data_IF_334259491000
#
_entry.id   IF_334259491000
#
_cell.length_a   1.000
_cell.length_b   1.000
_cell.length_c   1.000
_cell.angle_alpha   90.00
_cell.angle_beta   90.00
_cell.angle_gamma   90.00
#
_symmetry.space_group_name_H-M   'P 1'
#
loop_
_entity.id
_entity.type
_entity.pdbx_description
1 polymer ?
#
# COMPACT_ATOMS: atom_id res chain seq x y z
N UNK A 1 -3.35 8.01 18.60
CA UNK A 1 -2.33 8.52 16.86
C UNK A 1 -3.16 9.29 16.35
N UNK A 2 -2.45 10.87 16.07
CA UNK A 2 -3.01 11.85 14.90
C UNK A 2 -2.69 11.17 13.42
N UNK A 3 -3.76 11.36 12.89
CA UNK A 3 -3.92 10.97 11.63
C UNK A 3 -3.47 12.36 10.71
N UNK A 4 -2.13 12.16 10.17
CA UNK A 4 -1.58 13.54 9.43
C UNK A 4 -2.63 13.84 8.21
N UNK A 5 -2.60 15.61 8.56
CA UNK A 5 -3.02 16.36 7.46
C UNK A 5 -2.79 15.65 5.99
N UNK A 6 -3.47 15.60 5.09
CA UNK A 6 -3.46 15.24 3.60
C UNK A 6 -2.50 15.92 3.12
N UNK A 7 -2.11 17.36 3.19
CA UNK A 7 -0.84 18.29 2.93
C UNK A 7 0.20 17.63 3.93
N UNK A 8 0.16 17.07 4.53
CA UNK A 8 1.79 16.24 5.49
C UNK A 8 1.84 14.82 4.94
N UNK A 9 0.79 14.29 4.43
CA UNK A 9 0.74 13.05 3.57
C UNK A 9 1.90 12.86 2.60
N UNK A 10 1.89 14.36 1.65
CA UNK A 10 2.69 14.02 0.34
C UNK A 10 3.97 14.90 1.14
N UNK A 11 4.37 15.35 2.25
CA UNK A 11 5.55 15.78 2.82
C UNK A 11 6.37 14.87 3.48
N UNK A 12 5.76 13.39 3.51
CA UNK A 12 6.37 12.71 4.08
C UNK A 12 7.53 11.93 3.07
N UNK A 13 8.92 12.17 3.75
CA UNK A 13 9.76 11.21 2.84
C UNK A 13 9.38 9.88 2.21
N UNK A 14 9.60 9.55 1.31
CA UNK A 14 8.90 7.73 0.54
C UNK A 14 10.52 7.36 -0.21
N UNK A 15 10.36 6.19 0.07
CA UNK A 15 11.66 4.91 -0.72
C UNK A 15 10.55 4.55 -1.57
N UNK A 16 10.78 4.71 -3.10
CA UNK A 16 9.67 3.73 -3.92
C UNK A 16 10.41 3.15 -4.88
N UNK A 17 10.27 2.18 -4.98
CA UNK A 17 11.11 1.26 -6.10
C UNK A 17 9.95 0.85 -7.30
N UNK A 18 10.20 1.11 -8.60
CA UNK A 18 9.35 0.58 -9.92
C UNK A 18 9.31 -1.17 -10.19
N UNK A 19 8.30 -1.63 -10.42
CA UNK A 19 8.38 -3.01 -10.94
C UNK A 19 8.21 -3.03 -12.13
N UNK A 20 9.20 -3.91 -12.14
CA UNK A 20 9.64 -3.81 -13.98
C UNK A 20 9.70 -5.77 -14.06
N UNK A 21 8.79 -5.73 -15.89
CA UNK A 21 8.85 -7.20 -16.42
C UNK A 21 9.85 -7.18 -17.88
N UNK A 22 11.08 -7.40 -17.54
CA UNK A 22 11.64 -7.23 -19.03
C UNK A 22 11.78 -5.65 -18.57
N UNK A 23 11.19 -5.05 -20.15
CA UNK A 23 11.28 -3.41 -20.36
C UNK A 23 10.53 -2.77 -19.88
N UNK A 24 9.41 -3.56 -19.22
CA UNK A 24 8.25 -2.95 -18.94
C UNK A 24 7.94 -2.53 -17.54
N UNK A 25 7.31 -1.55 -17.19
CA UNK A 25 7.09 -0.39 -15.92
C UNK A 25 5.37 -1.21 -16.02
N UNK A 26 5.00 -1.88 -14.77
CA UNK A 26 4.34 -2.62 -14.18
C UNK A 26 3.16 -2.09 -13.25
N UNK A 27 4.21 -1.67 -11.84
CA UNK A 27 3.54 -1.34 -11.24
C UNK A 27 4.47 0.09 -10.12
N UNK A 28 4.81 -0.04 -9.08
CA UNK A 28 5.05 0.55 -8.11
C UNK A 28 5.38 -0.35 -6.79
N UNK A 29 6.64 -0.43 -5.53
CA UNK A 29 6.04 -0.24 -4.10
C UNK A 29 6.72 0.55 -3.47
N UNK A 30 6.32 1.54 -2.50
CA UNK A 30 6.49 2.34 -1.56
C UNK A 30 6.32 2.32 -0.17
N UNK A 31 7.65 2.62 0.92
CA UNK A 31 7.39 2.94 1.84
C UNK A 31 7.77 4.18 2.63
N UNK A 32 7.00 4.59 3.34
CA UNK A 32 7.06 6.14 4.18
C UNK A 32 8.06 6.17 5.23
N UNK A 33 8.17 7.15 5.66
CA UNK A 33 8.95 7.00 6.74
C UNK A 33 8.25 6.83 8.25
N UNK A 34 6.78 6.79 8.19
CA UNK A 34 6.05 6.42 9.33
C UNK A 34 5.83 4.94 9.53
N UNK A 35 6.24 4.03 8.23
CA UNK A 35 6.37 2.64 8.14
C UNK A 35 4.89 2.26 7.08
N UNK A 36 4.29 3.13 7.19
CA UNK A 36 3.04 2.67 6.06
C UNK A 36 3.70 2.35 4.69
N UNK A 37 3.67 1.48 4.35
CA UNK A 37 3.39 0.46 2.71
C UNK A 37 2.41 0.97 1.53
N UNK A 38 2.65 1.21 0.49
CA UNK A 38 1.84 1.19 -0.21
C UNK A 38 2.41 0.62 -1.97
N UNK A 39 1.24 0.11 -2.44
CA UNK A 39 1.33 -0.84 -3.84
C UNK A 39 0.54 -0.72 -4.63
N UNK A 40 1.23 -0.52 -6.05
CA UNK A 40 0.21 -0.65 -7.10
C UNK A 40 0.24 -1.12 -8.12
N UNK A 41 -0.59 -1.95 -8.64
CA UNK A 41 0.28 -2.68 -10.45
C UNK A 41 -0.51 -2.12 -11.45
N UNK A 42 -0.82 -2.66 -12.64
CA UNK A 42 -1.81 -2.09 -13.78
C UNK A 42 -2.65 -3.29 -13.84
N UNK A 43 -3.39 -3.04 -13.98
CA UNK A 43 -5.02 -4.29 -13.71
C UNK A 43 -4.32 -5.69 -15.09
N UNK A 44 -3.78 -5.54 -15.88
CA UNK A 44 -3.41 -6.73 -16.52
C UNK A 44 -2.35 -7.59 -15.74
N UNK A 45 -1.85 -6.93 -14.65
CA UNK A 45 -0.78 -7.85 -13.69
C UNK A 45 -1.13 -8.24 -12.33
N UNK A 46 -2.30 -7.60 -12.05
CA UNK A 46 -2.60 -8.31 -10.90
C UNK A 46 -3.56 -9.48 -10.47
N UNK A 47 -3.64 -10.00 -9.32
CA UNK A 47 -3.85 -11.25 -9.19
C UNK A 47 -2.91 -12.29 -9.40
N UNK A 48 -1.67 -12.36 -9.84
CA UNK A 48 -0.57 -13.07 -10.32
C UNK A 48 0.74 -13.37 -8.88
N UNK A 49 0.20 -12.32 -8.15
CA UNK A 49 0.89 -12.52 -6.86
C UNK A 49 2.31 -11.94 -7.11
N UNK A 50 2.59 -10.70 -8.12
CA UNK A 50 3.44 -9.50 -8.31
C UNK A 50 3.47 -8.94 -6.83
N UNK A 51 2.28 -8.41 -6.87
CA UNK A 51 2.46 -7.47 -5.58
C UNK A 51 2.60 -8.07 -4.14
N UNK A 52 2.54 -9.39 -3.95
CA UNK A 52 2.60 -9.57 -2.58
C UNK A 52 4.60 -9.73 -2.63
N UNK A 53 4.91 -10.64 -3.94
CA UNK A 53 6.20 -10.50 -3.91
C UNK A 53 7.25 -9.06 -4.04
N UNK A 54 6.71 -8.30 -4.13
CA UNK A 54 7.06 -6.47 -4.74
C UNK A 54 6.95 -6.58 -3.32
N UNK A 55 6.18 -6.36 -2.05
CA UNK A 55 6.40 -5.97 -0.97
C UNK A 55 6.70 -6.92 -0.41
N UNK A 56 7.02 -8.26 -0.41
CA UNK A 56 8.21 -9.08 0.71
C UNK A 56 9.30 -8.72 0.40
N UNK A 57 9.53 -8.39 -0.93
CA UNK A 57 11.18 -7.91 -1.52
C UNK A 57 11.57 -6.16 -0.51
N UNK A 58 10.49 -5.02 -0.95
CA UNK A 58 10.34 -4.00 -0.36
C UNK A 58 11.36 -4.36 1.43
N UNK A 59 10.31 -5.31 1.90
CA UNK A 59 10.58 -5.33 3.82
C UNK A 59 11.81 -5.98 3.15
N UNK A 60 12.19 -6.44 2.62
CA UNK A 60 13.83 -7.10 3.03
C UNK A 60 14.61 -6.18 2.74
N UNK A 61 14.70 -5.27 1.81
CA UNK A 61 15.34 -4.09 1.29
C UNK A 61 15.86 -3.26 2.21
N UNK A 62 14.31 -2.61 2.83
CA UNK A 62 13.91 -1.46 3.68
C UNK A 62 13.06 -2.42 5.07
N UNK A 63 14.53 -3.04 5.58
CA UNK A 63 13.74 -3.53 6.72
C UNK A 63 13.69 -2.81 7.93
N UNK A 64 12.39 -2.62 8.38
CA UNK A 64 12.21 -2.09 9.86
C UNK A 64 11.19 -3.15 10.67
N UNK A 65 11.35 -2.82 11.62
CA UNK A 65 10.91 -3.62 13.40
C UNK A 65 9.29 -3.37 12.62
N UNK A 66 8.57 -2.26 12.45
CA UNK A 66 7.04 -2.61 12.16
C UNK A 66 6.85 -1.98 10.73
N UNK A 67 5.49 -2.78 10.11
CA UNK A 67 5.27 -2.07 9.38
C UNK A 67 3.93 -2.15 9.45
N UNK A 68 3.14 -0.73 8.44
CA UNK A 68 1.29 -0.30 8.55
C UNK A 68 1.03 -0.48 6.72
N UNK A 69 0.00 -0.75 6.91
CA UNK A 69 -0.75 -0.80 5.37
C UNK A 69 -2.31 -0.58 6.06
N UNK A 70 -2.42 0.70 5.08
CA UNK A 70 -4.23 1.31 5.04
C UNK A 70 -5.07 0.72 3.90
N UNK A 71 -5.85 -0.38 4.08
CA UNK A 71 -6.29 -0.97 2.88
C UNK A 71 -7.77 -1.10 2.81
N UNK A 72 -8.84 -0.54 1.62
CA UNK A 72 -9.89 -0.33 1.75
C UNK A 72 -10.31 -2.33 1.96
N UNK A 73 -11.42 -2.32 2.69
CA UNK A 73 -11.62 -4.05 2.70
C UNK A 73 -12.35 -4.28 1.71
N UNK A 74 -12.42 -3.32 0.72
CA UNK A 74 -13.77 -3.64 -1.03
C UNK A 74 -12.39 -4.22 -1.67
N UNK A 75 -11.41 -4.29 -1.89
CA UNK A 75 -9.98 -3.89 -2.38
C UNK A 75 -9.31 -5.34 -1.93
N UNK A 76 -10.45 -6.54 -2.39
CA UNK A 76 -10.16 -8.03 -2.02
C UNK A 76 -8.75 -8.53 -2.37
N UNK A 77 -7.96 -8.01 -3.88
CA UNK A 77 -6.86 -8.51 -3.48
C UNK A 77 -5.65 -7.91 -2.63
N UNK A 78 -6.00 -6.83 -2.18
CA UNK A 78 -4.89 -5.85 -0.98
C UNK A 78 -5.23 -6.74 0.02
N UNK A 79 -6.36 -6.59 0.55
CA UNK A 79 -6.61 -7.45 1.72
C UNK A 79 -6.01 -9.05 1.76
N UNK A 80 -6.15 -9.73 0.99
CA UNK A 80 -5.45 -10.97 0.75
C UNK A 80 -3.63 -10.87 0.60
N UNK A 81 -3.39 -9.74 0.23
CA UNK A 81 -2.22 -9.80 -0.17
C UNK A 81 -1.56 -9.34 1.54
N UNK A 82 -1.79 -8.26 2.07
CA UNK A 82 -0.66 -8.42 3.39
C UNK A 82 -1.65 -9.48 4.55
N UNK A 83 -2.78 -10.00 4.38
CA UNK A 83 -3.17 -11.22 5.12
C UNK A 83 -1.83 -12.08 5.12
N UNK A 84 -1.50 -12.52 3.69
CA UNK A 84 -0.32 -13.57 3.83
C UNK A 84 1.07 -13.08 3.72
N UNK A 85 0.90 -11.54 3.94
CA UNK A 85 2.37 -11.51 4.68
C UNK A 85 2.38 -11.04 5.85
N UNK A 86 1.61 -11.69 7.22
CA UNK A 86 1.22 -11.73 8.30
C UNK A 86 0.75 -10.51 8.79
N UNK A 87 0.19 -9.44 7.51
CA UNK A 87 -0.22 -8.12 8.57
C UNK A 87 -1.45 -8.84 9.66
N UNK A 88 -1.49 -8.32 10.51
CA UNK A 88 -2.66 -8.43 11.13
C UNK A 88 -3.58 -6.96 11.30
N UNK A 89 -5.30 -7.33 11.55
CA UNK A 89 -6.06 -6.05 11.37
C UNK A 89 -5.64 -5.36 12.82
N UNK A 90 -5.95 -3.77 12.67
CA UNK A 90 -4.89 -3.34 13.89
C UNK A 90 -5.96 -1.85 14.61
N UNK A 91 -6.94 -1.26 13.15
CA UNK A 91 -7.83 -0.32 13.45
C UNK A 91 -8.77 -0.63 11.93
N UNK A 92 -10.16 0.40 12.46
CA UNK A 92 -11.20 0.19 11.26
C UNK A 92 -11.19 2.08 10.83
N UNK A 93 -11.24 2.47 10.07
CA UNK A 93 -11.08 3.74 9.50
C UNK A 93 -12.69 4.18 9.54
N UNK A 94 -13.54 4.87 9.87
CA UNK A 94 -14.58 5.61 9.68
C UNK A 94 -14.88 6.34 8.59
N UNK A 95 -15.62 6.33 7.85
CA UNK A 95 -15.82 7.67 6.84
C UNK A 95 -17.03 8.71 7.13
N UNK A 96 -17.42 9.50 6.50
CA UNK A 96 -18.62 10.12 7.15
C UNK A 96 -18.72 11.17 5.62
N UNK A 97 -18.98 10.93 4.64
CA UNK A 97 -19.49 11.61 3.14
C UNK A 97 -20.21 12.98 3.72
N UNK A 98 -19.87 14.20 3.75
CA UNK A 98 -20.57 15.02 4.24
C UNK A 98 -21.29 15.92 2.93
N UNK A 99 -20.91 15.49 1.20
CA UNK A 99 -21.76 15.93 0.53
C UNK A 99 -21.62 14.85 -0.67
N UNK A 100 -22.78 14.46 -1.30
CA UNK A 100 -23.09 13.42 -1.58
C UNK A 100 -22.44 13.73 -3.12
N UNK A 101 -22.29 12.34 -3.71
CA UNK A 101 -21.61 12.43 -5.40
C UNK A 101 -22.73 12.89 -6.15
N UNK A 102 -22.59 14.31 -6.58
CA UNK A 102 -23.74 14.71 -7.99
C UNK A 102 -23.36 13.40 -9.25
N UNK A 103 -24.33 12.59 -9.26
CA UNK A 103 -24.04 11.80 -10.15
C UNK A 103 -24.31 12.41 -11.49
#
# INVERSE_FOLDING_TARGET
MKIPSYTKFFKTKSIRYIIQKKSVKIGFVHILDNNEIGYYLIPEFQGRGIGTWAVAQLMKIESRDLYYATINNKNIGSVRLVEKLGFKPKAIIYEKKTRSEVI
#
